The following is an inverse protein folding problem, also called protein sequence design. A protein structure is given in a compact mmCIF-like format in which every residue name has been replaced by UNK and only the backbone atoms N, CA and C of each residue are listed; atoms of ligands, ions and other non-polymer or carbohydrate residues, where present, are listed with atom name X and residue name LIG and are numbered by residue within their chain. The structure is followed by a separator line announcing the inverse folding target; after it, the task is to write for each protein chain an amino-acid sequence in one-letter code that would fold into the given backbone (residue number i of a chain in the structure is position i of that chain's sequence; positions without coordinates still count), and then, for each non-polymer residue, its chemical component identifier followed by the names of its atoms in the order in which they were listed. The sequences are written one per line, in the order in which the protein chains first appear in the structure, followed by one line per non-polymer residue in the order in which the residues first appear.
data_IF_103095015415
#
_entry.id   IF_103095015415
#
_cell.length_a   1.000
_cell.length_b   1.000
_cell.length_c   1.000
_cell.angle_alpha   90.00
_cell.angle_beta   90.00
_cell.angle_gamma   90.00
#
_symmetry.space_group_name_H-M   'P 1'
#
loop_
_entity.id
_entity.type
_entity.pdbx_description
1 polymer ?
#
# COMPACT_ATOMS: atom_id res chain seq x y z
N UNK A 1 8.79 -41.31 2.63
CA UNK A 1 7.42 -40.13 2.82
C UNK A 1 7.66 -38.59 3.56
N UNK A 2 7.04 -37.88 3.27
CA UNK A 2 7.47 -36.44 3.90
C UNK A 2 6.94 -36.25 4.96
N UNK A 3 6.01 -36.94 5.64
CA UNK A 3 5.69 -36.99 7.03
C UNK A 3 6.83 -37.80 7.77
N UNK A 4 7.34 -39.13 7.37
CA UNK A 4 8.48 -39.92 8.23
C UNK A 4 9.20 -39.21 8.82
N UNK A 5 9.67 -38.11 7.52
CA UNK A 5 11.15 -37.37 8.01
C UNK A 5 10.74 -36.45 8.70
N UNK A 6 9.92 -35.95 8.86
CA UNK A 6 8.90 -34.58 9.49
C UNK A 6 8.93 -34.90 10.95
N UNK A 7 9.00 -36.33 10.96
CA UNK A 7 8.64 -36.70 12.12
C UNK A 7 10.17 -37.59 12.85
N UNK A 8 10.53 -38.00 11.86
CA UNK A 8 12.28 -38.50 12.55
C UNK A 8 12.75 -37.00 12.96
N UNK A 9 12.76 -35.70 12.05
CA UNK A 9 13.31 -34.59 12.52
C UNK A 9 13.06 -34.15 13.77
N UNK A 10 11.49 -34.44 13.94
CA UNK A 10 10.92 -33.60 15.42
C UNK A 10 11.07 -34.87 16.73
N UNK A 11 11.37 -35.65 16.59
CA UNK A 11 12.00 -36.58 17.77
C UNK A 11 13.53 -36.50 17.80
N UNK A 12 14.62 -36.11 16.70
CA UNK A 12 15.70 -36.17 16.93
C UNK A 12 16.04 -34.74 17.39
N UNK A 13 15.48 -33.71 16.49
CA UNK A 13 15.61 -32.20 17.01
C UNK A 13 14.66 -31.29 17.83
N UNK A 14 13.73 -32.35 18.05
CA UNK A 14 12.54 -31.37 18.43
C UNK A 14 11.25 -30.33 17.33
N UNK A 15 11.96 -30.34 15.83
CA UNK A 15 12.25 -29.73 14.97
C UNK A 15 12.13 -30.16 13.79
N UNK A 16 11.56 -29.31 12.85
CA UNK A 16 10.94 -30.00 11.72
C UNK A 16 10.74 -28.69 10.44
N UNK A 17 11.19 -28.18 8.90
CA UNK A 17 10.83 -26.96 8.25
C UNK A 17 9.58 -27.28 7.96
N UNK A 18 8.56 -26.54 8.21
CA UNK A 18 7.30 -26.61 8.15
C UNK A 18 6.16 -27.10 9.16
N UNK A 19 6.82 -27.17 10.70
CA UNK A 19 6.39 -27.61 11.85
C UNK A 19 4.88 -27.01 12.04
N UNK A 20 4.87 -25.74 11.77
CA UNK A 20 3.51 -25.39 11.70
C UNK A 20 1.86 -25.71 11.24
N UNK A 21 2.43 -26.75 10.25
CA UNK A 21 1.77 -27.75 9.76
C UNK A 21 1.24 -28.81 10.79
N UNK A 22 1.66 -28.95 11.17
CA UNK A 22 1.24 -29.95 12.80
C UNK A 22 0.68 -29.54 13.84
N UNK A 23 0.52 -27.74 14.25
CA UNK A 23 -0.11 -27.06 15.56
C UNK A 23 -0.79 -27.59 15.98
N UNK A 24 -2.00 -27.90 15.35
CA UNK A 24 -3.14 -28.21 16.19
C UNK A 24 -2.44 -29.55 16.48
N UNK A 25 -1.85 -30.52 16.47
CA UNK A 25 -1.27 -31.94 17.06
C UNK A 25 -0.69 -31.40 18.07
N UNK A 26 0.31 -30.12 18.07
CA UNK A 26 1.17 -30.43 19.52
C UNK A 26 0.69 -29.25 19.82
N UNK A 27 -0.64 -28.55 20.21
CA UNK A 27 -1.36 -28.37 21.20
C UNK A 27 -2.52 -28.69 21.77
N UNK A 28 -2.45 -30.14 21.15
CA UNK A 28 -3.75 -31.09 21.53
C UNK A 28 -5.09 -30.63 21.15
N UNK A 29 -5.42 -29.63 20.05
CA UNK A 29 -6.64 -29.23 19.87
C UNK A 29 -7.65 -30.50 19.04
N UNK A 30 -8.59 -30.37 19.25
CA UNK A 30 -9.42 -31.05 18.62
C UNK A 30 -9.45 -30.62 16.79
N UNK A 31 -10.27 -31.57 15.78
CA UNK A 31 -9.99 -31.12 14.35
C UNK A 31 -10.98 -30.03 13.99
N UNK A 32 -10.85 -28.99 13.31
CA UNK A 32 -11.14 -28.03 13.20
C UNK A 32 -11.39 -26.56 14.11
N UNK A 33 -10.66 -26.89 15.07
CA UNK A 33 -10.40 -25.73 16.08
C UNK A 33 -9.70 -24.56 15.95
N UNK A 34 -10.67 -23.41 15.94
CA UNK A 34 -9.83 -21.76 16.02
C UNK A 34 -8.50 -22.41 16.46
N UNK A 35 -7.64 -21.42 15.54
CA UNK A 35 -6.38 -21.14 16.11
C UNK A 35 -6.01 -20.41 16.87
N UNK A 36 -5.01 -20.48 18.05
CA UNK A 36 -4.37 -18.89 18.67
C UNK A 36 -3.96 -17.99 17.77
N UNK A 37 -3.82 -16.89 17.99
CA UNK A 37 -3.69 -16.06 17.26
C UNK A 37 -3.44 -14.60 18.04
N UNK A 38 -2.44 -13.43 17.82
CA UNK A 38 -2.22 -12.20 18.39
C UNK A 38 -3.45 -12.02 19.36
N UNK A 39 -4.34 -12.15 19.00
CA UNK A 39 -5.64 -11.62 19.47
C UNK A 39 -5.90 -12.14 21.18
N UNK A 40 -5.52 -13.47 20.80
CA UNK A 40 -5.91 -14.05 22.27
C UNK A 40 -4.73 -13.82 23.51
N UNK A 41 -3.66 -12.62 23.25
CA UNK A 41 -2.74 -12.75 24.11
C UNK A 41 -2.88 -11.14 24.52
N UNK A 42 -3.98 -10.49 23.92
CA UNK A 42 -4.51 -9.27 24.31
C UNK A 42 -5.56 -9.31 26.02
N UNK A 43 -5.59 -8.62 26.68
CA UNK A 43 -6.76 -8.72 27.44
C UNK A 43 -8.00 -8.72 26.70
N UNK A 44 -9.13 -9.01 27.76
CA UNK A 44 -10.21 -9.00 26.99
C UNK A 44 -10.78 -7.74 26.91
N UNK A 45 -10.56 -6.22 27.32
CA UNK A 45 -11.28 -5.59 27.02
C UNK A 45 -10.05 -4.52 26.28
N UNK A 46 -9.59 -5.25 25.25
CA UNK A 46 -8.50 -3.96 24.46
C UNK A 46 -9.43 -3.65 23.00
N UNK A 47 -9.19 -2.23 22.82
CA UNK A 47 -9.19 -1.48 21.72
C UNK A 47 -8.82 -2.10 20.45
N UNK A 48 -9.92 -2.70 19.32
CA UNK A 48 -9.63 -2.66 18.06
C UNK A 48 -9.66 -1.48 17.25
N UNK A 49 -8.34 -1.43 16.03
CA UNK A 49 -8.72 -0.03 15.42
C UNK A 49 -8.18 -0.60 13.99
N UNK A 50 -9.23 -0.13 13.00
CA UNK A 50 -8.98 -1.01 11.79
C UNK A 50 -9.03 0.53 11.04
N UNK A 51 -7.70 0.71 10.23
CA UNK A 51 -7.18 1.31 9.34
C UNK A 51 -7.89 0.94 7.76
N UNK A 52 -7.96 1.79 6.98
CA UNK A 52 -8.65 1.97 5.98
C UNK A 52 -9.49 0.71 5.70
N UNK A 53 -10.49 0.76 6.64
CA UNK A 53 -11.42 -0.77 6.75
C UNK A 53 -11.94 -0.94 5.84
N UNK A 54 -12.16 -0.51 4.95
CA UNK A 54 -13.45 -0.21 3.83
C UNK A 54 -12.31 -1.57 3.09
N UNK A 55 -11.04 -1.75 3.16
CA UNK A 55 -10.08 -2.45 2.45
C UNK A 55 -9.51 -3.78 3.27
N UNK A 56 -9.25 -3.33 4.32
CA UNK A 56 -9.32 -4.29 5.89
C UNK A 56 -9.93 -5.22 5.91
N UNK A 57 -10.84 -4.83 6.28
CA UNK A 57 -12.30 -6.05 6.28
C UNK A 57 -12.84 -7.18 5.42
N UNK A 58 -12.75 -6.93 3.87
CA UNK A 58 -12.54 -7.67 2.91
C UNK A 58 -11.88 -8.48 2.93
N UNK A 59 -10.31 -8.13 3.14
CA UNK A 59 -9.23 -8.56 3.08
C UNK A 59 -9.52 -9.92 4.58
N UNK A 60 -9.55 -9.55 5.36
CA UNK A 60 -9.84 -10.12 6.58
C UNK A 60 -11.23 -11.81 6.36
N UNK A 61 -12.06 -11.22 5.76
CA UNK A 61 -13.34 -11.72 5.29
C UNK A 61 -12.16 -13.05 4.21
N UNK A 62 -11.95 -12.63 3.70
CA UNK A 62 -11.12 -13.39 2.47
C UNK A 62 -9.94 -14.27 2.87
N UNK A 63 -9.24 -14.27 4.26
CA UNK A 63 -8.24 -15.22 4.35
C UNK A 63 -8.06 -16.39 4.33
N UNK A 64 -9.11 -16.68 5.14
CA UNK A 64 -9.67 -18.23 5.42
C UNK A 64 -9.61 -18.72 4.33
N UNK A 65 -10.51 -18.22 3.26
CA UNK A 65 -11.06 -19.11 1.93
C UNK A 65 -9.55 -19.47 1.17
N UNK A 66 -8.95 -18.39 0.81
CA UNK A 66 -7.64 -18.11 0.16
C UNK A 66 -6.90 -19.42 0.77
N UNK A 67 -6.56 -19.31 1.90
CA UNK A 67 -5.53 -20.00 2.59
C UNK A 67 -5.69 -21.75 2.71
N UNK A 68 -7.31 -21.91 2.59
CA UNK A 68 -7.95 -23.26 2.59
C UNK A 68 -8.16 -23.99 1.02
N UNK A 69 -8.35 -22.81 0.16
CA UNK A 69 -8.34 -23.14 -1.26
C UNK A 69 -6.81 -23.91 -1.41
N UNK A 70 -6.03 -23.04 -1.23
CA UNK A 70 -4.62 -23.33 -1.66
C UNK A 70 -4.27 -24.84 -0.64
N UNK A 71 -4.00 -24.86 0.49
CA UNK A 71 -4.10 -26.03 1.39
C UNK A 71 -4.77 -27.44 1.05
N UNK A 72 -6.13 -27.27 0.37
CA UNK A 72 -6.78 -28.41 -0.13
C UNK A 72 -6.15 -29.36 -1.14
N UNK A 73 -5.41 -28.55 -1.90
CA UNK A 73 -4.84 -29.21 -3.26
C UNK A 73 -3.86 -29.57 -2.85
N UNK A 74 -2.72 -29.02 -2.10
CA UNK A 74 -1.85 -29.78 -0.99
C UNK A 74 -2.39 -30.96 -0.28
N UNK A 75 -3.71 -31.22 0.22
CA UNK A 75 -3.90 -32.13 1.23
C UNK A 75 -3.83 -33.61 -0.15
N UNK A 76 -4.92 -33.07 -1.08
CA UNK A 76 -5.86 -34.22 -2.20
C UNK A 76 -4.71 -34.11 -3.23
N UNK A 77 -3.41 -33.99 -3.22
CA UNK A 77 -2.01 -34.54 -3.70
C UNK A 77 -1.14 -35.19 -3.18
N UNK A 78 -1.52 -35.23 -1.32
CA UNK A 78 -0.36 -36.00 -0.48
C UNK A 78 0.41 -35.62 -0.03
N UNK A 79 0.69 -34.63 -0.24
CA UNK A 79 1.61 -33.34 0.02
C UNK A 79 1.68 -32.62 2.15
N UNK A 80 0.41 -32.57 2.08
CA UNK A 80 -0.01 -32.45 3.24
C UNK A 80 -0.67 -33.46 3.91
N UNK A 81 -0.85 -33.84 5.20
CA UNK A 81 -2.23 -34.28 5.91
C UNK A 81 -2.99 -33.37 5.94
N UNK A 82 -4.00 -34.15 6.29
CA UNK A 82 -5.47 -33.14 6.49
C UNK A 82 -5.63 -32.11 7.40
N UNK A 83 -4.96 -32.79 8.47
CA UNK A 83 -4.68 -32.01 9.74
C UNK A 83 -4.04 -30.32 9.28
N UNK A 84 -3.22 -30.49 8.45
CA UNK A 84 -2.63 -28.83 8.15
C UNK A 84 -3.39 -27.81 7.39
N UNK A 85 -4.73 -28.19 7.39
CA UNK A 85 -5.87 -27.19 7.07
C UNK A 85 -6.01 -26.46 8.59
N UNK A 86 -5.89 -27.31 9.41
CA UNK A 86 -6.15 -26.53 11.14
C UNK A 86 -5.29 -25.80 11.47
N UNK A 87 -4.26 -25.69 10.95
CA UNK A 87 -3.16 -24.59 10.90
C UNK A 87 -3.57 -23.29 10.00
N UNK A 88 -4.39 -22.21 10.63
CA UNK A 88 -5.09 -21.45 9.30
C UNK A 88 -5.28 -19.96 9.94
N UNK A 89 -5.51 -18.82 8.97
CA UNK A 89 -6.15 -17.75 9.69
C UNK A 89 -7.09 -17.96 10.01
N UNK A 90 -7.95 -17.33 11.20
CA UNK A 90 -9.49 -16.91 11.44
C UNK A 90 -10.47 -16.79 10.25
N UNK A 91 -11.40 -17.62 10.32
CA UNK A 91 -12.51 -17.31 9.55
C UNK A 91 -13.02 -15.73 10.03
N UNK A 92 -14.13 -15.51 8.98
CA UNK A 92 -14.61 -14.20 9.70
C UNK A 92 -15.64 -14.01 10.75
N UNK A 93 -16.08 -14.91 11.34
CA UNK A 93 -17.32 -15.37 12.23
C UNK A 93 -16.42 -15.59 13.33
N UNK A 94 -15.38 -15.84 13.25
CA UNK A 94 -14.25 -16.37 14.05
C UNK A 94 -13.58 -15.02 14.78
N UNK A 95 -13.11 -14.02 13.93
CA UNK A 95 -12.90 -13.03 14.04
C UNK A 95 -13.86 -11.92 14.57
N UNK A 96 -15.25 -11.63 14.01
CA UNK A 96 -16.20 -11.10 14.72
C UNK A 96 -16.31 -11.46 16.18
N UNK A 97 -16.00 -12.79 16.55
CA UNK A 97 -16.29 -13.00 18.06
C UNK A 97 -15.52 -12.67 19.27
N UNK A 98 -14.40 -12.67 18.15
CA UNK A 98 -13.18 -11.94 19.38
C UNK A 98 -12.96 -10.58 19.44
N UNK A 99 -13.73 -9.95 18.33
CA UNK A 99 -14.08 -8.39 18.57
C UNK A 99 -14.82 -7.76 20.35
N UNK A 100 -14.02 -6.59 20.68
CA UNK A 100 -14.64 -5.95 21.76
C UNK A 100 -15.02 -4.67 21.29
N UNK A 101 -14.16 -3.69 21.81
CA UNK A 101 -14.51 -2.31 20.89
C UNK A 101 -13.59 -1.61 20.06
N UNK A 102 -14.19 -2.25 18.67
CA UNK A 102 -14.05 -1.68 17.30
C UNK A 102 -13.79 -0.04 16.74
N UNK A 103 -12.90 0.19 16.56
CA UNK A 103 -13.02 1.17 15.37
C UNK A 103 -13.02 0.95 13.80
N UNK A 104 -13.92 1.27 13.00
CA UNK A 104 -13.70 1.44 11.81
C UNK A 104 -12.84 2.88 11.25
N UNK A 105 -11.77 3.00 10.63
CA UNK A 105 -11.20 3.92 10.01
C UNK A 105 -11.33 3.68 8.50
N UNK A 106 -12.30 5.46 8.28
CA UNK A 106 -12.06 5.07 6.72
C UNK A 106 -12.53 6.20 6.06
N UNK A 107 -12.19 6.86 4.80
CA UNK A 107 -12.68 7.99 4.37
C UNK A 107 -14.06 7.36 3.66
N UNK A 108 -14.08 6.33 3.42
CA UNK A 108 -14.78 5.91 2.24
C UNK A 108 -15.80 4.24 3.08
N UNK A 109 -15.90 4.57 3.96
CA UNK A 109 -16.99 3.44 5.12
C UNK A 109 -17.86 2.34 4.63
N UNK A 110 -17.61 1.36 4.21
CA UNK A 110 -19.15 0.37 3.50
C UNK A 110 -19.86 0.08 4.13
N UNK A 111 -20.66 -0.50 3.41
CA UNK A 111 -22.39 0.03 4.20
C UNK A 111 -22.44 -1.35 4.90
N UNK A 112 -21.56 -2.63 5.14
CA UNK A 112 -21.36 -3.43 6.06
C UNK A 112 -20.75 -3.00 7.31
N UNK A 113 -19.46 -1.70 7.62
CA UNK A 113 -19.03 -1.57 8.51
C UNK A 113 -19.90 -0.23 9.51
N UNK A 114 -20.65 0.42 8.56
CA UNK A 114 -21.65 1.27 9.02
C UNK A 114 -22.52 0.25 9.78
N UNK A 115 -23.25 -1.02 9.24
CA UNK A 115 -24.13 -1.55 9.60
C UNK A 115 -23.79 -2.45 11.10
N UNK A 116 -22.12 -2.66 10.87
CA UNK A 116 -21.57 -3.25 12.43
C UNK A 116 -21.53 -1.77 13.75
N UNK A 117 -21.38 -0.97 12.98
CA UNK A 117 -21.03 0.54 14.25
C UNK A 117 -22.41 0.67 14.56
N UNK A 118 -23.74 -0.01 13.76
CA UNK A 118 -25.37 0.39 14.72
C UNK A 118 -25.02 1.67 14.25
N UNK A 119 -24.73 1.93 13.21
CA UNK A 119 -24.88 3.66 12.69
C UNK A 119 -24.61 4.71 12.93
N UNK A 120 -23.44 4.51 14.53
CA UNK A 120 -22.75 5.14 14.64
C UNK A 120 -21.36 5.98 14.52
N UNK A 121 -21.50 6.75 13.25
CA UNK A 121 -20.33 7.45 12.25
C UNK A 121 -19.86 8.39 12.81
N UNK A 122 -18.50 8.82 13.44
CA UNK A 122 -18.29 10.14 13.73
C UNK A 122 -17.59 10.70 12.72
N UNK A 123 -17.49 11.64 11.78
CA UNK A 123 -17.29 12.59 10.85
C UNK A 123 -16.13 13.11 11.37
N UNK A 124 -15.20 12.95 10.72
CA UNK A 124 -13.59 13.87 10.92
C UNK A 124 -13.25 14.21 9.24
N UNK A 125 -14.03 15.52 8.87
CA UNK A 125 -13.46 16.33 7.87
C UNK A 125 -13.03 17.71 7.69
N UNK A 126 -12.26 18.56 8.38
CA UNK A 126 -11.42 19.50 8.50
C UNK A 126 -10.27 19.10 8.75
N UNK A 127 -9.25 19.91 7.91
CA UNK A 127 -7.95 19.50 7.88
C UNK A 127 -7.25 20.11 9.04
N UNK A 128 -6.48 19.93 9.63
CA UNK A 128 -5.79 20.82 10.26
C UNK A 128 -4.81 22.12 9.60
N UNK A 129 -4.56 22.24 8.61
CA UNK A 129 -3.59 22.78 7.29
C UNK A 129 -4.69 23.88 7.04
N UNK A 130 -5.72 23.61 7.32
CA UNK A 130 -7.42 24.31 6.21
C UNK A 130 -7.43 23.77 4.99
N UNK A 131 -6.29 22.91 4.49
CA UNK A 131 -6.70 22.71 2.81
C UNK A 131 -8.32 21.75 2.81
N UNK A 132 -8.56 21.87 1.94
CA UNK A 132 -9.84 21.76 1.21
C UNK A 132 -10.07 20.60 -0.04
N UNK A 133 -11.13 20.01 -0.35
CA UNK A 133 -11.13 18.87 -1.07
C UNK A 133 -10.98 19.63 -2.27
N UNK A 134 -10.32 19.22 -3.13
CA UNK A 134 -10.26 19.23 -4.47
C UNK A 134 -11.21 19.37 -5.26
N UNK A 135 -11.14 20.65 -6.59
CA UNK A 135 -12.36 21.55 -7.12
C UNK A 135 -12.42 20.01 -8.36
N UNK A 136 -13.54 19.19 -9.01
CA UNK A 136 -14.09 17.99 -9.68
C UNK A 136 -14.49 18.70 -10.93
N UNK A 137 -13.54 18.75 -11.80
CA UNK A 137 -14.59 18.94 -13.61
C UNK A 137 -14.37 17.61 -14.18
N UNK A 138 -15.59 17.72 -14.87
CA UNK A 138 -15.72 17.28 -15.80
C UNK A 138 -15.87 17.28 -17.45
N UNK A 139 -15.40 16.93 -17.92
CA UNK A 139 -14.73 17.16 -19.35
C UNK A 139 -15.09 16.18 -20.15
N UNK A 140 -15.65 16.07 -21.99
CA UNK A 140 -15.78 14.93 -22.57
C UNK A 140 -14.75 13.83 -22.68
N UNK A 141 -15.29 12.90 -23.07
CA UNK A 141 -14.03 11.62 -23.33
C UNK A 141 -13.77 12.29 -25.33
N UNK A 142 -14.51 12.98 -26.15
CA UNK A 142 -13.72 13.42 -27.36
C UNK A 142 -12.36 14.34 -26.96
N UNK A 143 -11.31 14.53 -27.84
CA UNK A 143 -9.71 14.71 -26.91
C UNK A 143 -9.45 14.50 -26.05
N UNK A 144 -9.69 13.58 -24.77
CA UNK A 144 -9.47 13.79 -23.60
C UNK A 144 -7.88 13.67 -23.17
N UNK A 145 -6.98 12.92 -24.57
CA UNK A 145 -6.25 13.32 -24.24
C UNK A 145 -5.24 14.52 -24.55
N UNK A 146 -5.57 15.17 -26.28
CA UNK A 146 -5.01 16.46 -26.14
C UNK A 146 -5.25 17.26 -24.67
N UNK A 147 -6.41 17.24 -24.38
CA UNK A 147 -6.50 18.09 -22.46
C UNK A 147 -5.99 17.73 -22.17
N UNK A 148 -5.95 16.53 -21.94
CA UNK A 148 -5.19 16.00 -20.81
C UNK A 148 -2.88 16.29 -20.88
N UNK A 149 -2.79 16.42 -22.07
CA UNK A 149 -1.49 17.04 -22.13
C UNK A 149 -1.33 18.15 -22.08
N UNK A 150 -2.59 19.46 -22.24
CA UNK A 150 -2.22 20.78 -22.23
C UNK A 150 -2.47 20.88 -20.52
N UNK A 151 -3.39 20.58 -19.77
CA UNK A 151 -3.46 20.66 -18.34
C UNK A 151 -1.74 20.27 -17.87
N UNK A 152 -1.64 18.71 -18.16
CA UNK A 152 -0.59 18.62 -17.59
C UNK A 152 0.93 19.41 -17.55
N UNK A 153 0.80 20.06 -19.08
CA UNK A 153 1.75 21.16 -19.23
C UNK A 153 1.83 22.04 -18.72
N UNK A 154 0.67 22.88 -17.80
CA UNK A 154 0.13 23.64 -17.19
C UNK A 154 1.11 23.31 -15.40
N UNK A 155 0.68 22.29 -15.05
CA UNK A 155 1.03 22.08 -13.93
C UNK A 155 2.83 21.57 -13.56
N UNK A 156 3.34 21.29 -14.65
CA UNK A 156 4.75 20.91 -14.75
C UNK A 156 5.45 22.20 -15.16
N UNK A 157 4.58 23.12 -15.93
CA UNK A 157 4.74 24.52 -15.82
C UNK A 157 5.06 25.21 -14.18
N UNK A 158 4.11 25.13 -13.21
CA UNK A 158 4.42 25.30 -12.35
C UNK A 158 5.21 24.58 -11.29
N UNK A 159 5.92 23.38 -11.71
CA UNK A 159 6.91 22.49 -10.90
C UNK A 159 5.64 21.62 -10.08
N UNK A 160 4.41 21.55 -10.17
CA UNK A 160 3.88 20.66 -9.68
C UNK A 160 3.96 19.19 -10.20
N UNK A 161 3.00 18.00 -9.64
CA UNK A 161 2.94 16.72 -10.02
C UNK A 161 1.58 16.10 -10.58
N UNK A 162 1.39 15.65 -11.37
CA UNK A 162 0.25 15.11 -12.05
C UNK A 162 -0.16 13.50 -12.18
N UNK A 163 -1.10 12.97 -11.29
CA UNK A 163 -1.38 11.62 -11.25
C UNK A 163 -2.37 11.58 -12.46
N UNK A 164 -2.22 10.14 -13.14
CA UNK A 164 -3.42 9.87 -14.15
C UNK A 164 -3.66 8.41 -14.29
N UNK A 165 -5.22 8.15 -14.01
CA UNK A 165 -5.77 7.01 -13.64
C UNK A 165 -6.43 6.46 -14.92
N UNK A 166 -5.56 5.17 -15.55
CA UNK A 166 -6.23 4.47 -16.54
C UNK A 166 -7.25 3.26 -16.22
N UNK A 167 -7.86 2.86 -17.59
CA UNK A 167 -8.26 1.55 -16.52
C UNK A 167 -7.72 -0.50 -16.89
N UNK A 168 -6.59 -0.12 -18.22
CA UNK A 168 -6.18 -1.20 -18.66
C UNK A 168 -4.40 -0.92 -18.64
N UNK A 169 -3.91 -1.79 -18.33
CA UNK A 169 -2.52 -1.66 -18.46
C UNK A 169 -1.64 -1.40 -19.68
N UNK A 170 -2.15 -2.20 -21.45
CA UNK A 170 -1.80 -1.41 -22.39
C UNK A 170 -2.51 0.16 -22.55
N UNK A 171 -3.48 0.62 -22.10
CA UNK A 171 -3.59 2.07 -21.96
C UNK A 171 -2.66 2.87 -21.13
N UNK A 172 -2.24 2.72 -20.22
CA UNK A 172 -0.97 3.44 -19.43
C UNK A 172 0.36 3.24 -20.04
N UNK A 173 0.67 2.14 -20.63
CA UNK A 173 1.42 1.75 -21.15
C UNK A 173 1.64 2.82 -22.86
N UNK A 174 1.13 2.45 -23.24
CA UNK A 174 0.47 3.58 -24.95
C UNK A 174 0.77 4.74 -24.64
N UNK A 175 -0.18 5.37 -23.67
CA UNK A 175 -0.57 6.39 -22.60
C UNK A 175 1.04 7.65 -22.49
N UNK A 176 1.74 6.35 -21.35
CA UNK A 176 3.37 6.45 -21.27
C UNK A 176 4.28 6.58 -22.55
N UNK A 177 3.77 5.80 -23.55
CA UNK A 177 5.13 6.34 -24.45
C UNK A 177 4.67 7.56 -24.91
N UNK A 178 3.45 7.70 -25.33
CA UNK A 178 2.91 8.88 -26.13
C UNK A 178 3.19 10.17 -25.18
N UNK A 179 3.09 10.36 -24.21
CA UNK A 179 3.76 11.92 -23.54
C UNK A 179 5.22 11.48 -23.77
N UNK A 180 5.95 10.40 -23.50
CA UNK A 180 7.44 10.47 -23.59
C UNK A 180 7.89 10.76 -24.89
N UNK A 181 7.69 10.68 -25.84
CA UNK A 181 7.81 11.00 -27.11
C UNK A 181 7.79 12.64 -27.40
N UNK A 182 6.61 13.00 -26.74
CA UNK A 182 6.21 14.47 -26.96
C UNK A 182 6.85 15.11 -25.43
N UNK A 183 7.94 14.54 -25.37
CA UNK A 183 9.31 14.90 -23.98
C UNK A 183 8.41 15.99 -22.81
N UNK A 184 7.18 14.90 -22.27
CA UNK A 184 6.35 14.95 -20.80
C UNK A 184 7.31 13.78 -20.08
N UNK A 185 8.11 14.01 -18.71
CA UNK A 185 8.53 13.32 -17.86
C UNK A 185 7.61 12.02 -17.17
N UNK A 186 7.43 10.98 -17.63
CA UNK A 186 6.44 10.38 -17.12
C UNK A 186 6.88 8.82 -16.66
N UNK A 187 6.46 8.51 -15.97
CA UNK A 187 6.53 7.14 -15.40
C UNK A 187 5.02 6.27 -14.86
N UNK A 188 5.55 4.88 -15.13
CA UNK A 188 3.77 4.80 -15.12
C UNK A 188 4.05 3.43 -13.72
N UNK A 189 2.75 2.92 -13.33
CA UNK A 189 2.77 1.83 -12.26
C UNK A 189 1.63 0.93 -12.59
N UNK A 190 1.70 -0.44 -12.80
CA UNK A 190 0.83 -1.28 -13.02
C UNK A 190 0.68 -2.82 -11.21
N UNK A 191 0.07 -3.50 -11.47
CA UNK A 191 -0.17 -4.54 -10.33
C UNK A 191 0.92 -5.80 -9.97
N UNK A 192 2.09 -5.39 -10.93
CA UNK A 192 3.02 -6.92 -10.78
C UNK A 192 4.50 -5.78 -10.59
N UNK A 193 4.25 -4.57 -10.36
CA UNK A 193 5.63 -4.01 -9.60
C UNK A 193 5.59 -4.58 -8.35
N UNK A 194 6.77 -4.87 -7.65
CA UNK A 194 7.29 -4.95 -6.55
C UNK A 194 6.89 -3.90 -5.53
N UNK A 195 6.71 -4.08 -4.37
CA UNK A 195 6.70 -3.12 -2.72
C UNK A 195 7.23 -2.07 -2.85
N UNK A 196 8.93 -2.35 -3.27
CA UNK A 196 9.99 -1.45 -3.07
C UNK A 196 9.99 -0.84 -4.10
N UNK A 197 10.07 -1.44 -5.26
CA UNK A 197 9.93 -0.63 -6.76
C UNK A 197 8.63 0.66 -6.25
N UNK A 198 7.38 -0.04 -6.28
CA UNK A 198 6.44 1.37 -6.11
C UNK A 198 6.89 2.67 -5.00
N UNK A 199 7.59 2.16 -4.25
CA UNK A 199 8.13 3.03 -3.23
C UNK A 199 9.07 3.72 -4.06
N UNK A 200 10.34 3.66 -4.39
CA UNK A 200 11.14 4.49 -5.41
C UNK A 200 10.45 5.29 -6.34
N UNK A 201 9.28 4.56 -7.37
CA UNK A 201 8.49 5.48 -8.48
C UNK A 201 8.61 6.80 -7.59
N UNK A 202 7.49 6.68 -6.34
CA UNK A 202 6.57 7.35 -6.24
C UNK A 202 7.79 8.56 -5.27
N UNK A 203 8.85 8.15 -5.02
CA UNK A 203 9.84 8.93 -4.67
C UNK A 203 10.61 9.54 -5.24
N UNK A 204 10.32 9.39 -6.24
CA UNK A 204 11.36 9.65 -7.95
C UNK A 204 10.45 10.51 -8.24
N UNK A 205 8.62 10.75 -8.42
CA UNK A 205 7.88 12.04 -8.29
C UNK A 205 8.17 12.88 -7.54
N UNK A 206 7.60 12.68 -6.60
CA UNK A 206 8.27 13.46 -4.75
C UNK A 206 9.64 14.71 -5.48
N UNK A 207 10.62 13.94 -5.41
CA UNK A 207 12.05 14.25 -5.81
C UNK A 207 12.07 15.18 -7.88
N UNK A 208 10.72 14.72 -8.12
CA UNK A 208 11.10 15.81 -9.89
C UNK A 208 11.72 15.69 -10.84
N UNK A 209 12.54 13.82 -10.72
CA UNK A 209 12.81 13.47 -11.86
C UNK A 209 12.01 13.10 -12.96
N UNK A 210 10.79 12.73 -12.63
CA UNK A 210 9.53 13.13 -13.74
C UNK A 210 8.27 13.63 -13.03
N UNK A 211 7.59 13.75 -13.67
CA UNK A 211 6.16 14.78 -13.68
C UNK A 211 4.68 14.34 -13.63
N UNK A 212 5.15 13.41 -14.52
CA UNK A 212 3.51 12.86 -14.49
C UNK A 212 3.62 11.70 -14.00
N UNK A 213 2.83 10.50 -12.97
CA UNK A 213 2.53 9.14 -12.66
C UNK A 213 1.16 8.83 -13.47
N UNK A 214 1.16 7.74 -14.24
CA UNK A 214 0.05 6.90 -14.56
C UNK A 214 0.15 5.80 -13.88
N UNK A 215 -0.93 5.47 -13.75
CA UNK A 215 -1.26 4.19 -13.10
C UNK A 215 -3.06 3.47 -13.58
N UNK A 216 -3.12 2.37 -13.04
CA UNK A 216 -4.45 1.80 -13.63
C UNK A 216 -5.35 1.77 -11.68
N UNK A 217 -4.65 1.60 -10.52
CA UNK A 217 -4.98 1.48 -9.48
C UNK A 217 -4.09 2.29 -8.70
N UNK A 218 -4.16 3.73 -8.90
CA UNK A 218 -3.71 4.42 -7.08
C UNK A 218 -4.15 4.65 -6.17
N UNK A 219 -4.89 3.80 -5.97
CA UNK A 219 -5.56 3.64 -3.90
C UNK A 219 -4.56 2.90 -3.56
N UNK A 220 -3.36 2.55 -3.80
CA UNK A 220 -2.67 1.62 -2.09
C UNK A 220 -2.13 2.83 -1.72
N UNK A 221 -1.72 2.46 -0.65
CA UNK A 221 -1.19 2.90 0.52
C UNK A 221 0.65 3.59 0.19
N UNK A 222 0.97 4.43 0.64
CA UNK A 222 1.80 5.55 0.49
C UNK A 222 1.83 6.53 -0.57
N UNK A 223 0.35 6.56 -1.53
CA UNK A 223 0.38 7.95 -2.60
C UNK A 223 -0.12 9.13 -1.44
N UNK A 224 1.23 9.59 -0.72
CA UNK A 224 0.83 10.65 0.24
C UNK A 224 1.98 12.05 -0.51
N UNK A 225 1.65 12.85 -1.94
CA UNK A 225 2.50 13.54 -2.44
C UNK A 225 1.98 15.11 -2.48
N UNK A 226 2.17 15.54 -1.41
CA UNK A 226 1.84 17.04 -1.75
C UNK A 226 2.02 18.21 -2.69
N UNK A 227 2.69 17.43 -3.71
CA UNK A 227 3.35 17.72 -4.66
C UNK A 227 2.51 17.74 -5.99
N UNK A 228 1.16 16.52 -5.73
CA UNK A 228 0.30 16.68 -6.54
C UNK A 228 -0.52 18.01 -7.19
N UNK A 229 -0.80 18.46 -7.59
CA UNK A 229 -1.94 19.61 -8.12
C UNK A 229 -2.98 19.10 -8.91
N UNK A 230 -2.91 18.06 -9.87
CA UNK A 230 -3.73 17.43 -10.62
C UNK A 230 -3.81 16.00 -10.51
N UNK A 231 -5.23 14.98 -10.26
CA UNK A 231 -5.34 14.08 -10.80
C UNK A 231 -6.28 13.43 -11.91
N UNK A 232 -6.26 13.24 -12.96
CA UNK A 232 -6.72 13.38 -14.10
C UNK A 232 -7.02 11.65 -14.34
N UNK A 233 -8.79 11.73 -14.41
CA UNK A 233 -9.31 10.20 -14.31
C UNK A 233 -9.96 10.00 -15.62
N UNK A 234 -9.19 8.71 -16.54
CA UNK A 234 -9.30 8.66 -17.86
C UNK A 234 -10.79 7.79 -17.57
N UNK A 235 -11.49 7.80 -18.60
CA UNK A 235 -12.68 6.61 -18.83
C UNK A 235 -13.55 6.89 -17.63
N UNK A 236 -14.26 7.53 -16.95
CA UNK A 236 -14.17 8.19 -15.75
C UNK A 236 -16.16 7.21 -15.29
N UNK A 237 -16.76 7.45 -16.36
CA UNK A 237 -17.91 6.81 -17.03
C UNK A 237 -17.94 5.32 -16.72
N UNK A 238 -16.91 4.83 -17.24
CA UNK A 238 -17.00 3.17 -17.20
C UNK A 238 -16.87 2.66 -15.79
N UNK A 239 -18.50 1.96 -15.60
CA UNK A 239 -18.41 1.41 -14.29
C UNK A 239 -17.78 0.03 -14.02
N UNK A 240 -17.27 0.07 -12.93
CA UNK A 240 -16.47 -1.11 -12.14
C UNK A 240 -15.82 -0.83 -10.89
N UNK A 241 -14.83 -1.89 -11.09
CA UNK A 241 -14.25 -1.80 -9.47
C UNK A 241 -13.47 0.14 -9.64
N UNK A 242 -12.71 0.09 -10.50
CA UNK A 242 -11.50 1.12 -10.26
C UNK A 242 -12.73 2.51 -10.52
N UNK A 243 -14.15 2.37 -10.88
CA UNK A 243 -14.86 3.94 -11.79
C UNK A 243 -15.97 3.87 -10.14
N UNK A 244 -15.79 3.29 -9.02
CA UNK A 244 -16.99 3.00 -8.27
C UNK A 244 -16.84 4.30 -7.58
N UNK A 245 -17.77 4.33 -6.52
CA UNK A 245 -17.98 6.05 -5.92
C UNK A 245 -17.13 5.98 -4.83
N UNK A 246 -16.45 4.64 -4.34
CA UNK A 246 -15.35 4.57 -2.80
C UNK A 246 -13.68 4.95 -3.76
N UNK A 247 -13.61 3.87 -5.00
CA UNK A 247 -12.83 4.27 -5.98
C UNK A 247 -12.67 5.81 -6.40
N UNK A 248 -13.42 6.74 -6.24
CA UNK A 248 -13.28 7.67 -7.14
C UNK A 248 -13.45 8.65 -6.29
N UNK A 249 -13.84 8.56 -4.84
CA UNK A 249 -13.38 9.35 -3.73
C UNK A 249 -11.84 9.31 -2.86
N UNK A 250 -11.59 8.31 -2.90
CA UNK A 250 -10.20 7.94 -2.88
C UNK A 250 -9.28 8.42 -4.03
N UNK A 251 -9.16 8.05 -5.53
CA UNK A 251 -8.72 8.81 -6.33
C UNK A 251 -8.22 10.33 -6.19
N UNK A 252 -9.32 11.14 -6.29
CA UNK A 252 -9.94 12.47 -6.40
C UNK A 252 -9.41 12.87 -4.86
N UNK A 253 -9.10 12.14 -3.77
CA UNK A 253 -8.62 12.28 -2.06
C UNK A 253 -7.16 12.50 -2.76
N UNK A 254 -6.13 12.38 -3.35
CA UNK A 254 -4.99 12.62 -3.70
C UNK A 254 -4.42 13.88 -4.11
N UNK A 255 -5.49 14.68 -4.56
CA UNK A 255 -5.04 16.31 -5.06
C UNK A 255 -5.55 17.17 -3.62
N UNK A 256 -6.27 16.46 -3.04
CA UNK A 256 -6.72 16.72 -1.24
C UNK A 256 -5.67 17.63 -0.96
N UNK A 257 -4.59 17.33 -1.23
CA UNK A 257 -2.73 17.80 -0.33
C UNK A 257 -2.18 18.80 -1.14
N UNK A 258 -2.91 19.37 -2.28
CA UNK A 258 -2.52 20.76 -2.61
C UNK A 258 -3.24 22.10 -2.45
N UNK A 259 -2.61 23.20 -2.52
CA UNK A 259 -3.49 24.08 -2.59
C UNK A 259 -4.38 24.57 -3.81
N UNK A 260 -4.05 24.17 -4.48
CA UNK A 260 -4.11 23.94 -6.36
C UNK A 260 -4.87 22.74 -6.64
N UNK A 261 -4.94 22.11 -5.67
CA UNK A 261 -5.69 20.62 -5.84
C UNK A 261 -6.97 20.52 -6.93
N UNK A 262 -6.95 19.48 -7.98
CA UNK A 262 -7.79 19.97 -9.00
C UNK A 262 -7.54 18.38 -9.26
N UNK A 263 -8.95 18.09 -9.51
CA UNK A 263 -9.63 16.49 -10.39
C UNK A 263 -10.33 17.15 -11.77
N UNK A 264 -10.03 16.23 -12.67
CA UNK A 264 -10.37 16.08 -14.06
C UNK A 264 -10.95 14.39 -14.34
N UNK A 265 -11.96 13.88 -14.61
CA UNK A 265 -13.12 13.48 -14.96
C UNK A 265 -13.28 13.50 -16.46
N UNK A 266 -13.07 12.41 -17.20
CA UNK A 266 -13.30 12.76 -18.57
C UNK A 266 -14.32 11.23 -18.62
N UNK A 267 -15.47 11.89 -19.14
CA UNK A 267 -16.70 10.77 -19.26
C UNK A 267 -17.64 11.68 -20.18
N UNK A 268 -18.36 11.10 -20.74
CA UNK A 268 -19.42 11.66 -21.62
C UNK A 268 -20.75 11.28 -20.44
N UNK A 269 -21.10 10.48 -20.05
CA UNK A 269 -22.02 10.32 -18.76
C UNK A 269 -21.91 10.41 -17.83
N UNK A 270 -22.46 11.10 -16.88
CA UNK A 270 -22.96 11.29 -15.16
C UNK A 270 -22.96 10.29 -14.39
N UNK A 271 -22.40 9.14 -14.29
CA UNK A 271 -22.87 7.90 -13.61
C UNK A 271 -23.22 8.03 -12.14
N UNK A 272 -24.00 7.05 -11.55
CA UNK A 272 -24.34 6.93 -10.30
C UNK A 272 -22.96 7.42 -9.28
N UNK A 273 -21.78 6.62 -9.73
CA UNK A 273 -20.83 7.24 -9.00
C UNK A 273 -20.21 8.45 -8.76
N UNK A 274 -20.52 8.80 -9.95
CA UNK A 274 -20.03 10.71 -10.50
C UNK A 274 -20.59 11.25 -9.61
N UNK A 275 -22.00 10.98 -9.39
CA UNK A 275 -23.14 11.93 -9.04
C UNK A 275 -22.88 11.80 -7.72
N UNK A 276 -22.56 10.48 -7.19
CA UNK A 276 -22.34 10.40 -5.18
C UNK A 276 -20.69 11.17 -4.73
N UNK A 277 -19.63 10.97 -5.23
CA UNK A 277 -18.53 11.59 -5.71
C UNK A 277 -18.61 13.34 -5.52
N UNK A 278 -19.47 13.80 -6.95
CA UNK A 278 -19.84 15.29 -6.61
C UNK A 278 -20.43 15.70 -5.34
N UNK A 279 -21.95 15.11 -4.70
CA UNK A 279 -22.33 14.97 -3.14
C UNK A 279 -21.40 15.57 -2.21
N UNK A 280 -20.44 14.07 -2.26
CA UNK A 280 -19.75 14.10 -0.92
C UNK A 280 -18.26 15.08 -0.88
N UNK A 281 -17.59 15.66 -2.17
CA UNK A 281 -16.83 16.45 -2.66
C UNK A 281 -17.04 17.82 -1.82
N UNK A 282 -18.61 18.34 -2.55
CA UNK A 282 -19.23 19.43 -2.63
C UNK A 282 -19.82 19.55 -1.02
N UNK A 283 -20.51 18.75 -0.19
CA UNK A 283 -20.40 18.40 1.01
C UNK A 283 -19.33 18.99 1.96
N UNK A 284 -18.21 17.95 1.67
CA UNK A 284 -16.80 18.20 2.52
C UNK A 284 -16.17 19.71 2.45
N UNK A 285 -16.11 20.01 1.32
CA UNK A 285 -15.50 21.71 0.43
C UNK A 285 -16.64 22.30 1.36
N UNK A 286 -17.75 22.54 0.93
CA UNK A 286 -18.70 23.49 2.18
C UNK A 286 -18.45 23.45 3.44
N UNK A 287 -18.17 22.50 4.06
CA UNK A 287 -18.30 22.27 5.58
C UNK A 287 -16.68 23.12 5.74
N UNK A 288 -15.56 23.06 5.32
CA UNK A 288 -14.31 22.67 4.82
C UNK A 288 -13.91 24.67 5.31
N UNK A 289 -14.91 25.38 3.82
CA UNK A 289 -14.74 26.66 3.53
C UNK A 289 -15.48 27.32 4.78
N UNK A 290 -16.29 27.02 5.44
CA UNK A 290 -17.15 27.60 6.50
C UNK A 290 -16.63 27.62 7.77
N UNK A 291 -15.60 26.36 8.17
CA UNK A 291 -15.19 26.33 9.42
C UNK A 291 -13.92 27.11 9.49
N UNK A 292 -13.16 27.71 7.89
CA UNK A 292 -11.90 27.74 7.77
C UNK A 292 -12.44 29.60 8.17
N UNK A 293 -13.27 29.95 7.25
CA UNK A 293 -13.73 30.84 7.62
C UNK A 293 -14.26 31.60 8.78
N UNK A 294 -14.36 30.50 9.93
CA UNK A 294 -15.21 30.99 11.26
C UNK A 294 -14.22 30.90 11.77
N UNK A 295 -12.85 30.12 11.93
CA UNK A 295 -11.71 30.23 12.60
C UNK A 295 -10.95 31.09 11.77
N UNK A 296 -10.66 32.04 11.01
CA UNK A 296 -9.66 32.90 10.57
C UNK A 296 -8.31 31.80 9.68
N UNK A 297 -8.85 30.74 9.54
CA UNK A 297 -7.96 29.36 8.89
C UNK A 297 -7.38 30.03 7.32
N UNK A 298 -6.70 30.19 7.22
CA UNK A 298 -5.57 30.09 5.76
C UNK A 298 -5.12 28.72 5.12
N UNK A 299 -5.77 28.40 4.14
CA UNK A 299 -4.99 27.44 3.47
C UNK A 299 -3.68 27.11 3.47
N UNK A 300 -2.92 25.82 4.03
CA UNK A 300 -1.63 26.05 3.67
C UNK A 300 -0.97 23.94 3.33
N UNK A 301 -0.39 24.12 2.10
CA UNK A 301 0.30 22.53 1.76
C UNK A 301 1.02 22.63 2.99
N UNK A 302 1.61 20.79 2.94
CA UNK A 302 1.79 20.21 3.49
C UNK A 302 3.66 20.56 2.98
N UNK A 303 4.89 21.13 3.30
CA UNK A 303 6.02 20.18 2.62
C UNK A 303 6.26 19.06 3.82
N UNK A 304 6.23 18.15 3.25
CA UNK A 304 6.91 17.00 3.96
C UNK A 304 8.84 16.77 3.94
N UNK A 305 9.51 16.72 4.31
CA UNK A 305 10.85 16.26 3.97
C UNK A 305 11.00 15.00 2.64
N UNK A 306 11.48 15.44 1.70
CA UNK A 306 11.83 14.14 0.83
C UNK A 306 12.84 13.43 1.74
N UNK A 307 12.65 12.07 1.56
CA UNK A 307 13.59 11.11 2.45
C UNK A 307 14.44 11.19 1.09
N UNK A 308 15.51 11.51 1.79
CA UNK A 308 17.05 10.96 1.15
C UNK A 308 17.60 10.01 1.26
N UNK A 309 18.31 9.53 0.29
CA UNK A 309 18.35 7.89 -0.20
C UNK A 309 19.63 7.51 0.67
N UNK A 310 19.11 6.59 1.61
CA UNK A 310 20.86 6.54 2.30
C UNK A 310 22.16 6.16 1.96
N UNK A 311 21.56 5.77 0.16
CA UNK A 311 23.05 5.38 -0.20
C UNK A 311 23.65 6.79 -1.04
N UNK A 312 23.10 8.24 -0.63
CA UNK A 312 23.53 9.12 -0.93
C UNK A 312 24.62 9.87 0.21
N UNK A 313 24.44 9.41 1.22
CA UNK A 313 25.35 9.67 2.32
C UNK A 313 26.40 8.73 2.34
N UNK A 314 26.81 7.78 1.81
CA UNK A 314 27.45 6.83 1.94
C UNK A 314 27.80 7.54 0.07
N UNK A 315 28.49 7.98 -0.48
CA UNK A 315 29.73 7.85 -1.48
C UNK A 315 29.12 8.06 -2.84
N UNK A 316 29.08 9.62 -3.25
CA UNK A 316 29.44 9.78 -4.31
C UNK A 316 30.89 9.92 -4.80
N UNK A 317 31.55 9.09 -4.45
CA UNK A 317 32.63 9.16 -5.26
C UNK A 317 33.05 8.48 -6.73
N UNK A 318 32.60 8.92 -7.74
CA UNK A 318 32.76 8.84 -9.04
C UNK A 318 33.96 9.24 -9.42
N UNK A 319 35.19 8.36 -9.29
CA UNK A 319 36.35 8.33 -9.83
C UNK A 319 36.77 6.35 -10.32
N UNK A 320 36.83 6.30 -11.82
CA UNK A 320 37.31 5.61 -12.06
C UNK A 320 36.98 3.62 -11.61
N UNK A 321 35.94 3.55 -12.45
CA UNK A 321 36.37 1.65 -12.48
C UNK A 321 36.16 1.56 -13.82
N UNK A 322 37.81 1.49 -13.95
CA UNK A 322 37.94 1.03 -14.83
C UNK A 322 39.00 0.18 -14.33
N UNK A 323 39.10 -1.15 -14.39
CA UNK A 323 39.88 -2.41 -13.85
C UNK A 323 40.27 -2.93 -12.58
N UNK A 324 40.20 -3.93 -12.67
CA UNK A 324 40.83 -5.30 -11.52
C UNK A 324 39.94 -5.31 -10.30
N UNK A 325 39.37 -6.46 -9.57
CA UNK A 325 39.66 -7.82 -9.77
C UNK A 325 39.85 -8.21 -7.99
N UNK A 326 38.99 -9.17 -7.89
CA UNK A 326 39.11 -9.75 -6.08
C UNK A 326 38.14 -8.67 -5.16
N UNK A 327 37.21 -8.74 -5.14
CA UNK A 327 36.40 -8.29 -4.10
C UNK A 327 36.57 -9.26 -2.68
N UNK A 328 37.51 -8.99 -1.87
CA UNK A 328 37.82 -9.96 -0.65
C UNK A 328 36.47 -10.52 0.39
N UNK A 329 36.61 -11.57 0.30
CA UNK A 329 35.39 -12.19 1.39
C UNK A 329 35.28 -11.41 2.62
N UNK A 330 36.35 -11.44 3.35
CA UNK A 330 36.09 -10.63 4.57
C UNK A 330 36.03 -9.51 5.04
N UNK A 331 35.51 -8.82 4.02
CA UNK A 331 35.31 -7.54 4.05
C UNK A 331 33.49 -7.85 4.43
N UNK A 332 33.00 -8.58 3.52
CA UNK A 332 31.65 -8.36 3.20
C UNK A 332 31.08 -8.79 4.47
N UNK A 333 31.93 -9.33 5.52
CA UNK A 333 31.20 -10.65 6.72
C UNK A 333 31.47 -9.61 7.99
N UNK A 334 32.27 -8.65 8.07
CA UNK A 334 32.34 -7.37 8.80
C UNK A 334 31.57 -6.38 8.98
N UNK A 335 30.86 -6.40 7.98
CA UNK A 335 29.99 -5.37 7.16
C UNK A 335 28.42 -5.38 7.72
N UNK A 336 28.09 -6.84 7.16
CA UNK A 336 27.04 -7.15 7.75
C UNK A 336 27.05 -7.57 9.28
N UNK A 337 28.05 -8.18 9.75
CA UNK A 337 28.15 -7.53 11.50
C UNK A 337 27.96 -6.07 11.73
N UNK A 338 28.12 -5.43 11.45
CA UNK A 338 27.94 -3.85 11.63
C UNK A 338 26.39 -3.69 11.28
N UNK A 339 26.12 -3.84 10.64
CA UNK A 339 24.55 -3.55 10.16
C UNK A 339 23.53 -4.23 10.45
N UNK A 340 24.05 -5.92 11.14
CA UNK A 340 22.92 -5.79 12.19
C UNK A 340 22.97 -5.49 13.42
N UNK A 341 24.19 -5.01 13.93
CA UNK A 341 24.25 -4.31 15.46
C UNK A 341 23.30 -3.12 15.06
N UNK A 342 23.94 -1.69 14.33
CA UNK A 342 22.92 -1.19 13.63
C UNK A 342 21.12 -1.47 13.99
N UNK A 343 20.83 -2.14 13.20
CA UNK A 343 19.10 -2.94 12.95
C UNK A 343 18.97 -3.15 14.36
N UNK A 344 19.79 -3.77 15.46
CA UNK A 344 19.18 -4.22 16.74
C UNK A 344 19.24 -2.32 17.46
N UNK A 345 20.27 -1.84 17.74
CA UNK A 345 20.09 -0.42 17.97
C UNK A 345 18.35 0.41 17.51
N UNK A 346 18.41 0.24 16.46
CA UNK A 346 17.44 0.96 15.46
C UNK A 346 15.93 -0.16 16.26
N UNK A 347 15.80 -0.83 16.14
CA UNK A 347 14.91 -1.55 16.94
C UNK A 347 14.74 -1.42 18.39
N UNK A 348 15.61 -1.18 19.37
CA UNK A 348 15.73 -0.52 20.49
C UNK A 348 15.20 0.77 20.80
N UNK A 349 15.51 1.48 19.88
CA UNK A 349 15.10 2.90 19.83
C UNK A 349 13.15 3.20 19.11
N UNK A 350 13.01 2.37 18.76
CA UNK A 350 11.44 1.76 18.28
C UNK A 350 11.42 2.90 16.92
N UNK A 351 12.48 2.59 16.17
CA UNK A 351 12.84 3.73 14.84
C UNK A 351 12.92 2.20 13.90
N UNK A 352 11.28 1.34 13.64
CA UNK A 352 11.07 0.61 13.32
C UNK A 352 11.39 0.33 11.55
N UNK A 353 11.43 1.43 10.85
CA UNK A 353 11.75 1.67 9.90
C UNK A 353 13.36 1.20 9.11
N UNK A 354 13.98 1.83 9.78
CA UNK A 354 15.13 2.01 9.66
C UNK A 354 15.55 0.49 10.14
N UNK A 355 15.29 0.03 11.01
CA UNK A 355 15.51 -1.43 11.50
C UNK A 355 15.16 -2.25 10.43
N UNK A 356 14.16 -2.15 9.90
CA UNK A 356 13.59 -2.63 8.13
C UNK A 356 14.13 -2.53 7.44
N UNK A 357 15.01 -1.36 7.07
CA UNK A 357 15.58 -1.15 6.14
C UNK A 357 16.86 -1.49 5.93
N UNK A 358 18.28 -1.66 7.30
CA UNK A 358 19.23 -2.33 7.81
C UNK A 358 19.29 -3.92 7.76
N UNK A 359 18.01 -4.42 8.37
CA UNK A 359 17.57 -6.22 7.38
C UNK A 359 17.83 -6.52 6.13
N UNK A 360 16.83 -5.58 5.50
CA UNK A 360 16.55 -5.62 4.32
C UNK A 360 18.60 -5.64 3.58
N UNK A 361 19.25 -4.61 3.85
CA UNK A 361 20.63 -4.27 3.61
C UNK A 361 21.22 -5.97 4.30
N UNK A 362 21.54 -6.11 5.05
CA UNK A 362 21.98 -7.37 5.51
C UNK A 362 21.49 -8.62 4.66
N UNK A 363 20.12 -8.92 4.61
CA UNK A 363 19.33 -9.70 3.86
C UNK A 363 20.65 -9.50 1.92
N UNK A 364 20.32 -8.77 1.56
CA UNK A 364 21.17 -8.52 -0.21
C UNK A 364 22.74 -8.68 0.29
N UNK A 365 22.93 -8.17 1.16
CA UNK A 365 24.77 -8.82 1.28
C UNK A 365 25.21 -10.06 1.52
N UNK A 366 24.19 -10.81 2.45
CA UNK A 366 23.97 -12.39 2.47
C UNK A 366 23.99 -13.17 1.10
N UNK A 367 23.23 -12.52 0.45
CA UNK A 367 22.81 -13.20 -1.19
C UNK A 367 23.69 -12.77 -1.85
N UNK A 368 24.83 -11.83 -1.78
CA UNK A 368 25.71 -11.66 -3.00
C UNK A 368 26.88 -12.37 -1.98
N UNK A 369 27.34 -12.52 -0.79
CA UNK A 369 28.26 -13.37 -0.62
C UNK A 369 28.27 -14.32 -0.44
N UNK A 370 27.28 -15.07 -1.33
CA UNK A 370 27.20 -16.60 -1.05
C UNK A 370 26.46 -17.42 0.07
N UNK A 371 26.55 -16.67 1.25
CA UNK A 371 26.09 -17.54 2.46
C UNK A 371 24.68 -17.74 2.68
N UNK A 372 24.43 -19.06 1.61
CA UNK A 372 23.31 -19.63 1.98
C UNK A 372 23.62 -20.20 3.18
N UNK A 373 22.96 -19.72 4.32
CA UNK A 373 22.75 -20.34 5.83
C UNK A 373 23.65 -21.69 6.27
N UNK A 374 24.47 -21.53 6.90
CA UNK A 374 25.17 -21.75 8.19
C UNK A 374 24.13 -21.92 8.90
N UNK A 375 23.34 -22.37 9.20
CA UNK A 375 22.67 -22.32 10.34
C UNK A 375 23.70 -23.33 11.15
N UNK A 376 23.48 -23.16 12.68
CA UNK A 376 23.94 -23.97 13.57
C UNK A 376 23.89 -25.53 14.03
#
# INVERSE_FOLDING_TARGET
MRTEYDLEMMMEMGFCSGIENYSRHLSDRPPGSRPSTLLDFFSKDFLLVIDESHATVPQIGGMFAGDRSRKTVLVDHGFRLPSALDNRPLNFQEFQKLQNQTLYISATPAKHEISLSKGRVVEQIVRPTGLIDPDIIIKPLNGQIDDLIEEARKCVNNGERVLVTTLTKRTAEELSDYLSEIGINVNYIHSDIGAIERVEILRELRQGKFDVLIGINLLREGLDIPEVSLVAILDADKEGFLRSTTSLIQTSGRAARHLNGKVILYADKITRSIKELLKVSNYRRKRQIEYNKKHGIIPRSVSRAIEERLGDKFGKNETDISSVGDVNECDVVETIRELEIEMLEAAEKLEFEKAALLRDQVNELKRMSGETKISP
#
